data_IF_471080227802
#
_entry.id   IF_471080227802
#
_cell.length_a   1.000
_cell.length_b   1.000
_cell.length_c   1.000
_cell.angle_alpha   90.00
_cell.angle_beta   90.00
_cell.angle_gamma   90.00
#
_symmetry.space_group_name_H-M   'P 1'
#
loop_
_entity.id
_entity.type
_entity.pdbx_description
1 polymer ?
#
# COMPACT_ATOMS: atom_id res chain seq x y z
N UNK A 1 -3.06 13.96 -22.95
CA UNK A 1 -2.61 13.44 -21.81
C UNK A 1 -1.53 12.48 -22.07
N UNK A 2 -0.34 12.76 -21.29
CA UNK A 2 0.91 12.48 -21.70
C UNK A 2 1.17 11.01 -21.20
N UNK A 3 1.21 9.89 -21.80
CA UNK A 3 2.28 8.81 -21.22
C UNK A 3 3.70 8.69 -21.03
N UNK A 4 3.87 8.37 -19.71
CA UNK A 4 5.33 8.81 -19.53
C UNK A 4 5.46 7.33 -19.23
N UNK A 5 5.66 7.05 -20.71
CA UNK A 5 6.69 5.40 -20.13
C UNK A 5 7.29 4.80 -19.35
N UNK A 6 7.84 5.07 -18.23
CA UNK A 6 8.30 4.41 -17.58
C UNK A 6 8.72 2.81 -17.89
N UNK A 7 9.08 1.90 -18.49
CA UNK A 7 9.45 0.74 -18.97
C UNK A 7 9.46 0.03 -17.24
N UNK A 8 8.07 -0.23 -16.40
CA UNK A 8 8.61 -0.80 -15.29
C UNK A 8 7.98 -2.04 -15.81
N UNK A 9 9.22 -3.16 -15.69
CA UNK A 9 8.57 -4.64 -16.03
C UNK A 9 7.73 -5.47 -15.03
N UNK A 10 6.65 -5.41 -15.71
CA UNK A 10 5.18 -6.19 -15.47
C UNK A 10 5.13 -7.37 -13.93
N UNK A 11 5.93 -7.24 -13.09
CA UNK A 11 5.29 -7.83 -11.38
C UNK A 11 5.58 -7.05 -10.32
N UNK A 12 6.56 -5.64 -10.41
CA UNK A 12 6.53 -4.72 -8.96
C UNK A 12 5.15 -4.15 -8.11
N UNK A 13 4.10 -4.77 -7.66
CA UNK A 13 2.95 -4.98 -7.41
C UNK A 13 2.84 -3.38 -6.32
N UNK A 14 3.95 -3.32 -5.50
CA UNK A 14 3.72 -2.11 -4.58
C UNK A 14 4.08 -0.71 -5.34
N UNK A 15 5.32 -0.68 -6.41
CA UNK A 15 5.29 0.20 -7.21
C UNK A 15 3.87 0.70 -7.85
N UNK A 16 3.33 -0.03 -7.93
CA UNK A 16 1.87 0.46 -8.55
C UNK A 16 0.83 0.95 -7.64
N UNK A 17 0.81 -0.05 -6.47
CA UNK A 17 -0.04 0.67 -5.35
C UNK A 17 0.71 2.22 -4.58
N UNK A 18 2.04 2.49 -5.00
CA UNK A 18 2.29 3.89 -4.66
C UNK A 18 1.72 4.83 -5.25
N UNK A 19 1.55 4.49 -6.80
CA UNK A 19 0.76 5.79 -7.62
C UNK A 19 -0.19 6.30 -6.86
N UNK A 20 -1.18 5.66 -6.09
CA UNK A 20 -2.55 6.14 -5.82
C UNK A 20 -2.39 6.67 -4.27
N UNK A 21 -1.21 7.44 -3.55
CA UNK A 21 -0.91 7.50 -2.89
C UNK A 21 -0.19 9.19 -3.25
N UNK A 22 0.30 9.06 -4.66
CA UNK A 22 0.78 10.69 -5.05
C UNK A 22 -0.20 11.73 -5.05
N UNK A 23 0.34 13.12 -4.54
CA UNK A 23 -0.55 13.92 -3.94
C UNK A 23 -0.73 14.83 -5.63
N UNK A 24 0.61 14.71 -6.09
CA UNK A 24 0.58 15.99 -7.36
C UNK A 24 1.82 15.35 -8.20
N UNK A 25 1.84 15.66 -9.54
CA UNK A 25 2.30 15.30 -10.48
C UNK A 25 4.14 15.96 -10.17
N UNK A 26 5.29 15.66 -10.13
CA UNK A 26 6.64 15.53 -10.35
C UNK A 26 7.24 17.01 -10.53
N UNK A 27 8.08 17.28 -9.43
CA UNK A 27 8.37 18.77 -9.37
C UNK A 27 9.73 18.83 -9.82
N UNK A 28 10.01 19.19 -10.87
CA UNK A 28 11.47 19.36 -11.34
C UNK A 28 12.27 20.13 -10.13
N UNK A 29 13.24 20.26 -9.96
CA UNK A 29 14.21 20.59 -8.67
C UNK A 29 15.38 20.75 -9.66
N UNK A 30 15.89 22.61 -8.87
CA UNK A 30 17.25 22.75 -8.99
C UNK A 30 18.50 22.64 -8.08
N UNK A 31 19.69 21.89 -8.20
CA UNK A 31 20.43 21.37 -7.11
C UNK A 31 21.08 22.94 -7.13
N UNK A 32 21.98 23.45 -6.10
CA UNK A 32 22.46 24.10 -5.90
C UNK A 32 24.14 23.83 -6.62
N UNK A 33 24.92 24.86 -6.99
CA UNK A 33 26.36 24.88 -7.29
C UNK A 33 26.64 23.31 -8.57
N UNK A 34 25.11 23.32 -9.65
CA UNK A 34 25.35 22.01 -10.39
C UNK A 34 26.00 22.69 -11.21
N UNK A 35 25.99 23.54 -12.23
CA UNK A 35 27.19 24.42 -12.99
C UNK A 35 28.42 24.14 -12.80
N UNK A 36 29.27 23.64 -11.72
CA UNK A 36 30.45 23.64 -11.55
C UNK A 36 30.60 21.97 -12.28
N UNK A 37 29.97 21.63 -11.46
CA UNK A 37 30.26 19.20 -11.90
C UNK A 37 29.33 19.35 -13.28
N UNK A 38 28.30 20.09 -13.99
CA UNK A 38 28.31 19.91 -15.51
C UNK A 38 29.33 20.34 -16.31
N UNK A 39 30.27 21.14 -15.74
CA UNK A 39 31.52 21.63 -16.74
C UNK A 39 32.56 20.73 -16.94
N UNK A 40 32.70 20.44 -15.22
CA UNK A 40 34.13 19.72 -14.73
C UNK A 40 34.35 18.08 -15.23
N UNK A 41 33.02 17.50 -15.35
CA UNK A 41 32.32 15.99 -15.26
C UNK A 41 32.12 15.67 -16.70
N UNK A 42 32.03 16.70 -17.54
CA UNK A 42 30.98 16.71 -19.09
C UNK A 42 29.33 16.36 -18.80
N UNK A 43 28.59 16.46 -17.68
CA UNK A 43 27.75 15.79 -17.07
C UNK A 43 26.51 16.18 -16.75
N UNK A 44 25.29 15.78 -16.82
CA UNK A 44 23.77 16.08 -16.83
C UNK A 44 23.39 15.86 -15.35
N UNK A 45 22.25 16.24 -14.73
CA UNK A 45 21.33 15.72 -14.35
C UNK A 45 19.70 15.86 -13.91
N UNK A 46 19.14 14.81 -13.51
CA UNK A 46 17.69 15.16 -13.60
C UNK A 46 17.39 14.97 -12.20
N UNK A 47 16.54 16.21 -11.42
CA UNK A 47 15.93 15.99 -10.08
C UNK A 47 14.56 15.74 -9.95
N UNK A 48 13.71 15.13 -9.66
CA UNK A 48 12.54 15.09 -9.58
C UNK A 48 11.70 15.05 -8.19
N UNK A 49 10.97 15.71 -7.88
CA UNK A 49 10.33 15.26 -6.23
C UNK A 49 9.04 14.95 -6.53
N UNK A 50 8.63 14.02 -6.06
CA UNK A 50 7.63 12.87 -5.59
C UNK A 50 6.96 13.22 -3.72
N UNK A 51 5.46 13.44 -3.73
CA UNK A 51 5.17 13.61 -2.52
C UNK A 51 3.96 12.53 -2.42
N UNK A 52 4.25 11.75 -1.64
CA UNK A 52 3.71 10.27 -1.48
C UNK A 52 2.65 11.22 0.24
N UNK A 53 1.44 10.73 0.32
CA UNK A 53 0.58 10.82 1.50
C UNK A 53 0.05 9.11 1.81
N UNK A 54 1.30 8.94 2.86
CA UNK A 54 0.57 7.13 3.03
C UNK A 54 -0.19 7.56 4.24
N UNK A 55 -0.48 6.51 4.29
CA UNK A 55 -1.42 5.98 5.43
C UNK A 55 -0.74 6.71 6.96
N UNK A 56 0.25 6.46 7.28
CA UNK A 56 1.24 6.57 8.19
C UNK A 56 1.79 7.71 8.57
N UNK A 57 1.75 8.04 7.38
CA UNK A 57 2.73 9.60 7.33
C UNK A 57 2.84 10.18 5.77
N UNK A 58 3.73 11.11 5.71
CA UNK A 58 4.16 11.96 4.47
C UNK A 58 5.60 10.90 4.02
N UNK A 59 5.86 10.84 2.71
CA UNK A 59 7.33 10.63 2.03
C UNK A 59 7.29 11.75 0.93
N UNK A 60 8.15 12.23 1.24
CA UNK A 60 8.96 12.74 0.19
C UNK A 60 10.10 12.29 -0.54
N UNK A 61 9.94 12.01 -1.45
CA UNK A 61 10.96 11.22 -2.60
C UNK A 61 11.69 11.97 -3.66
N UNK A 62 12.96 12.36 -3.26
CA UNK A 62 13.93 13.11 -4.88
C UNK A 62 13.95 11.75 -5.07
N UNK A 63 14.04 11.49 -6.54
CA UNK A 63 14.51 11.52 -7.60
C UNK A 63 15.84 11.85 -8.51
N UNK A 64 17.06 11.20 -8.48
CA UNK A 64 17.93 12.14 -8.72
C UNK A 64 18.64 11.25 -10.08
N UNK A 65 19.42 11.29 -11.06
CA UNK A 65 19.42 10.77 -12.17
C UNK A 65 20.95 11.54 -12.62
N UNK A 66 22.56 11.55 -12.45
CA UNK A 66 23.17 11.59 -12.95
C UNK A 66 23.92 11.12 -14.34
N UNK A 67 23.62 11.50 -15.62
CA UNK A 67 23.92 11.70 -16.32
C UNK A 67 25.63 11.89 -16.92
N UNK A 68 26.68 10.65 -17.10
CA UNK A 68 28.03 11.02 -17.20
C UNK A 68 28.58 10.27 -18.42
N UNK A 69 29.69 10.70 -19.04
CA UNK A 69 30.46 10.36 -20.48
C UNK A 69 30.39 8.79 -19.86
N UNK A 70 30.35 8.18 -21.05
CA UNK A 70 30.96 6.14 -20.70
C UNK A 70 32.01 6.02 -20.54
N UNK A 71 33.37 6.91 -20.71
CA UNK A 71 34.64 7.32 -20.95
C UNK A 71 34.92 7.40 -19.21
N UNK A 72 34.10 8.10 -18.57
CA UNK A 72 34.00 8.69 -17.23
C UNK A 72 34.92 8.05 -16.09
N UNK A 73 36.64 7.97 -15.50
CA UNK A 73 36.86 7.51 -14.78
C UNK A 73 36.48 7.03 -13.55
N UNK A 74 36.76 5.78 -12.97
CA UNK A 74 35.96 5.46 -11.76
C UNK A 74 36.47 6.71 -10.60
N UNK A 75 37.49 7.66 -10.65
CA UNK A 75 37.61 8.64 -10.00
C UNK A 75 36.79 9.86 -9.94
N UNK A 76 36.45 9.91 -11.08
CA UNK A 76 35.45 10.84 -11.58
C UNK A 76 34.48 10.84 -11.40
N UNK A 77 33.60 9.61 -11.00
CA UNK A 77 32.62 8.67 -10.85
C UNK A 77 31.91 9.04 -9.75
N UNK A 78 33.06 8.24 -8.81
CA UNK A 78 33.02 8.89 -7.35
C UNK A 78 33.00 10.17 -6.62
N UNK A 79 33.55 10.66 -7.33
CA UNK A 79 34.04 12.26 -7.16
C UNK A 79 32.73 13.12 -7.55
N UNK A 80 32.27 12.92 -8.86
CA UNK A 80 30.83 13.40 -9.03
C UNK A 80 29.19 12.83 -8.54
N UNK A 81 29.44 11.60 -8.36
CA UNK A 81 28.81 10.96 -7.46
C UNK A 81 28.92 12.04 -5.73
N UNK A 82 29.38 11.99 -5.51
CA UNK A 82 29.91 12.54 -4.26
C UNK A 82 29.52 14.23 -3.93
N UNK A 83 29.65 14.93 -4.95
CA UNK A 83 29.07 16.31 -4.96
C UNK A 83 28.23 16.50 -5.22
N UNK A 84 27.35 15.43 -6.33
CA UNK A 84 25.77 15.16 -6.29
C UNK A 84 25.26 15.16 -5.21
N UNK A 85 25.03 14.17 -4.82
CA UNK A 85 24.79 13.57 -3.56
C UNK A 85 24.66 14.59 -2.30
N UNK A 86 25.87 15.53 -2.23
CA UNK A 86 26.01 16.39 -1.04
C UNK A 86 25.26 18.02 -1.66
N UNK A 87 25.33 17.99 -2.88
CA UNK A 87 24.17 19.18 -3.46
C UNK A 87 22.68 18.72 -3.14
N UNK A 88 22.03 17.44 -3.12
CA UNK A 88 21.06 16.77 -2.54
C UNK A 88 20.48 17.49 -1.76
N UNK A 89 21.75 16.99 -0.55
CA UNK A 89 21.80 17.09 1.13
C UNK A 89 21.78 18.26 1.51
N UNK A 90 22.28 19.48 0.69
CA UNK A 90 22.15 21.28 0.66
C UNK A 90 20.71 21.67 0.96
N UNK A 91 20.72 20.89 -0.74
CA UNK A 91 18.87 21.38 -0.75
C UNK A 91 17.76 20.85 -0.20
N UNK A 92 17.74 19.54 0.81
CA UNK A 92 17.08 19.02 1.53
C UNK A 92 17.13 19.91 2.82
N UNK A 93 18.50 20.68 3.48
CA UNK A 93 18.83 21.10 4.36
C UNK A 93 17.79 22.55 4.31
N UNK A 94 18.11 23.29 3.16
CA UNK A 94 17.41 24.75 2.57
C UNK A 94 15.77 24.28 2.57
N UNK A 95 15.57 23.54 2.04
CA UNK A 95 13.95 23.29 2.09
C UNK A 95 13.21 23.06 3.44
N UNK A 96 14.23 21.76 4.46
CA UNK A 96 13.54 21.78 5.82
C UNK A 96 13.87 23.29 6.39
N UNK A 97 14.49 23.84 6.49
CA UNK A 97 14.74 25.83 7.13
C UNK A 97 13.55 26.49 6.70
N UNK A 98 13.30 26.05 5.07
CA UNK A 98 11.96 27.06 4.87
C UNK A 98 10.51 26.51 5.37
N UNK A 99 10.67 25.23 5.87
CA UNK A 99 8.92 24.63 5.81
C UNK A 99 9.32 24.10 7.40
N UNK A 100 9.23 25.14 8.08
CA UNK A 100 9.78 25.02 9.73
C UNK A 100 7.89 25.20 10.55
N UNK A 101 7.16 23.32 9.55
CA UNK A 101 5.80 22.65 9.81
C UNK A 101 6.48 21.53 10.51
N UNK A 102 6.17 21.33 11.85
CA UNK A 102 5.56 20.43 12.39
C UNK A 102 5.20 19.29 12.35
N UNK A 103 6.16 18.49 11.04
CA UNK A 103 5.32 17.14 10.67
C UNK A 103 6.46 16.18 11.12
N UNK A 104 6.00 15.62 12.54
CA UNK A 104 6.66 14.57 13.27
C UNK A 104 6.74 13.08 12.63
N UNK A 105 5.91 13.14 11.26
CA UNK A 105 5.91 11.72 10.64
C UNK A 105 6.15 11.98 9.47
N UNK A 106 6.88 12.54 9.04
CA UNK A 106 7.50 12.06 7.41
C UNK A 106 8.96 11.69 7.23
N UNK A 107 8.90 11.09 6.17
CA UNK A 107 10.42 9.87 5.37
C UNK A 107 10.78 10.92 4.67
N UNK A 108 12.02 11.29 4.34
CA UNK A 108 12.50 12.18 3.21
C UNK A 108 13.82 11.01 2.44
N UNK A 109 13.44 10.51 1.49
CA UNK A 109 14.38 9.75 0.57
C UNK A 109 15.17 10.36 -0.74
N UNK A 110 15.79 9.71 -0.41
CA UNK A 110 16.77 10.58 -2.26
C UNK A 110 17.23 9.02 -2.55
N UNK A 111 16.39 8.68 -3.90
CA UNK A 111 16.58 7.86 -4.61
C UNK A 111 17.72 7.95 -5.80
N UNK A 112 19.31 7.24 -5.67
CA UNK A 112 20.33 7.93 -6.98
C UNK A 112 20.79 7.18 -8.33
N UNK A 113 20.26 7.32 -8.95
CA UNK A 113 20.97 6.79 -10.15
C UNK A 113 22.36 7.32 -10.71
N UNK A 114 23.18 6.60 -11.84
CA UNK A 114 23.83 6.66 -12.80
C UNK A 114 23.52 5.96 -14.06
N UNK A 115 23.70 7.03 -14.71
CA UNK A 115 23.50 6.28 -16.04
C UNK A 115 24.74 6.87 -17.06
N UNK A 116 25.53 6.20 -17.91
CA UNK A 116 26.40 6.69 -18.80
C UNK A 116 25.94 6.47 -20.24
N UNK A 117 26.64 7.52 -20.85
CA UNK A 117 25.96 7.77 -22.19
C UNK A 117 27.75 8.08 -23.25
N UNK A 118 27.98 7.45 -24.54
CA UNK A 118 28.75 7.31 -25.39
C UNK A 118 28.67 8.58 -26.17
N UNK A 119 27.89 9.20 -26.07
CA UNK A 119 27.63 10.44 -27.22
C UNK A 119 27.33 11.51 -26.02
N UNK A 120 28.15 12.77 -26.23
CA UNK A 120 28.18 14.29 -25.46
C UNK A 120 26.83 14.96 -26.49
N UNK A 121 26.44 14.59 -27.47
CA UNK A 121 25.08 15.20 -28.04
C UNK A 121 23.87 14.65 -27.53
N UNK A 122 23.66 13.05 -26.85
CA UNK A 122 22.60 13.03 -26.22
C UNK A 122 22.55 13.82 -24.62
N UNK A 123 23.27 14.16 -24.46
CA UNK A 123 23.02 14.81 -23.06
C UNK A 123 22.61 16.30 -23.51
N UNK A 124 22.62 16.90 -24.61
CA UNK A 124 22.16 18.22 -24.83
C UNK A 124 20.93 17.37 -25.18
N UNK A 125 20.71 16.28 -25.82
CA UNK A 125 18.80 15.85 -26.30
C UNK A 125 18.08 15.63 -25.06
N UNK A 126 18.97 15.37 -24.18
CA UNK A 126 18.45 14.85 -22.60
C UNK A 126 18.03 16.07 -22.01
N UNK A 127 18.41 17.24 -22.23
CA UNK A 127 17.93 18.28 -22.03
C UNK A 127 16.73 19.13 -22.39
N UNK A 128 16.30 18.68 -23.82
CA UNK A 128 15.00 19.01 -24.73
C UNK A 128 14.38 17.90 -25.04
N UNK A 129 14.10 16.49 -24.95
CA UNK A 129 13.24 15.62 -25.16
C UNK A 129 13.03 14.46 -24.45
N UNK A 130 11.65 13.90 -23.87
CA UNK A 130 11.89 12.62 -22.91
C UNK A 130 11.24 11.60 -23.97
N UNK A 131 11.08 11.53 -25.22
CA UNK A 131 10.34 10.73 -25.83
C UNK A 131 11.41 9.84 -26.90
N UNK A 132 12.62 9.91 -27.05
CA UNK A 132 13.34 8.72 -27.60
C UNK A 132 14.45 8.57 -26.79
N UNK A 133 14.28 7.42 -25.75
CA UNK A 133 15.43 7.14 -25.31
C UNK A 133 16.09 5.25 -25.60
N UNK A 134 17.37 5.71 -26.03
CA UNK A 134 17.96 4.09 -26.45
C UNK A 134 18.38 3.39 -24.35
N UNK A 135 18.59 2.31 -24.24
CA UNK A 135 18.85 1.79 -23.47
C UNK A 135 19.99 2.45 -22.70
N UNK A 136 20.16 3.22 -21.71
CA UNK A 136 21.29 3.70 -21.12
C UNK A 136 22.15 2.56 -20.53
N UNK A 137 23.20 2.78 -20.05
CA UNK A 137 23.84 1.57 -19.35
C UNK A 137 23.86 2.34 -17.92
N UNK A 138 23.28 1.80 -17.21
CA UNK A 138 23.18 1.89 -15.55
C UNK A 138 24.18 1.59 -14.95
N UNK A 139 24.97 1.97 -13.76
CA UNK A 139 26.34 1.90 -13.01
C UNK A 139 25.22 1.47 -11.58
N UNK A 140 26.11 -0.10 -11.42
CA UNK A 140 25.27 -0.26 -10.29
C UNK A 140 26.16 0.21 -9.05
N UNK A 141 25.80 0.72 -7.75
CA UNK A 141 26.28 1.05 -6.66
C UNK A 141 25.54 0.78 -5.84
N UNK A 142 25.70 0.99 -4.64
CA UNK A 142 25.06 1.62 -3.64
C UNK A 142 25.51 2.51 -2.06
N UNK A 143 24.43 2.51 -1.36
CA UNK A 143 25.01 3.56 0.23
C UNK A 143 24.59 3.27 1.48
N UNK A 144 25.57 1.58 1.43
CA UNK A 144 25.69 1.16 2.49
C UNK A 144 26.08 2.15 4.28
N UNK A 145 26.04 1.56 5.21
CA UNK A 145 26.51 1.95 6.27
C UNK A 145 27.67 3.04 6.11
N UNK A 146 28.66 2.24 5.74
CA UNK A 146 29.52 2.94 5.81
C UNK A 146 29.69 4.03 4.91
N UNK A 147 29.23 4.42 3.89
CA UNK A 147 29.18 5.64 3.16
C UNK A 147 28.63 6.52 4.20
N UNK A 148 27.55 6.42 5.16
CA UNK A 148 27.22 6.89 6.00
C UNK A 148 27.93 7.49 7.23
N UNK A 149 28.45 6.65 7.48
CA UNK A 149 29.68 6.99 8.70
C UNK A 149 31.30 7.75 8.43
N UNK A 150 31.84 7.16 6.78
CA UNK A 150 32.84 7.78 6.65
C UNK A 150 32.34 9.14 5.35
N UNK A 151 31.37 9.23 4.79
CA UNK A 151 31.84 10.11 3.51
C UNK A 151 30.70 11.09 3.59
N UNK A 152 29.52 11.00 4.59
CA UNK A 152 28.00 11.63 4.88
C UNK A 152 28.25 12.48 6.38
N UNK A 153 29.27 11.74 7.46
CA UNK A 153 29.50 12.07 8.75
C UNK A 153 28.26 13.53 9.76
N UNK A 154 28.07 14.40 8.36
CA UNK A 154 27.40 15.92 9.02
C UNK A 154 25.93 15.63 9.16
N UNK A 155 25.45 14.65 8.63
CA UNK A 155 24.03 14.65 8.59
C UNK A 155 23.23 13.54 9.88
N UNK A 156 23.86 13.01 10.49
CA UNK A 156 23.59 12.03 11.35
C UNK A 156 23.08 12.60 12.83
N UNK A 157 22.77 13.79 13.13
CA UNK A 157 22.16 15.11 14.14
C UNK A 157 21.18 14.42 14.09
N UNK A 158 20.55 14.10 15.50
CA UNK A 158 19.41 13.42 16.28
C UNK A 158 17.80 14.12 15.71
N UNK A 159 17.68 14.44 14.07
CA UNK A 159 16.55 14.87 13.83
C UNK A 159 15.86 13.66 13.31
N UNK A 160 14.30 13.65 13.32
CA UNK A 160 14.02 12.63 12.37
C UNK A 160 13.31 13.06 11.10
N UNK A 161 13.77 13.71 10.68
CA UNK A 161 13.82 14.14 9.28
C UNK A 161 14.77 14.11 8.16
N UNK A 162 16.21 13.32 8.65
CA UNK A 162 17.15 13.12 8.01
C UNK A 162 16.90 11.90 6.79
N UNK A 163 17.99 12.65 5.89
CA UNK A 163 17.74 12.17 4.29
C UNK A 163 18.37 10.93 4.01
N UNK A 164 17.19 9.57 3.71
CA UNK A 164 17.54 8.51 3.78
C UNK A 164 18.19 8.37 2.23
N UNK A 165 19.32 8.64 1.83
CA UNK A 165 19.82 7.64 0.44
C UNK A 165 19.89 6.23 0.32
N UNK A 166 19.49 6.11 -1.30
CA UNK A 166 19.33 4.97 -1.61
C UNK A 166 20.07 5.14 -3.25
N UNK A 167 20.81 3.94 -3.37
CA UNK A 167 20.61 3.71 -4.90
C UNK A 167 19.41 3.39 -5.43
N UNK A 168 19.87 3.57 -6.54
CA UNK A 168 18.17 3.24 -7.14
C UNK A 168 17.94 1.75 -7.34
N UNK A 169 19.01 0.80 -7.47
CA UNK A 169 18.83 -0.79 -8.12
C UNK A 169 18.59 -0.97 -6.26
N UNK A 170 18.81 -0.69 -5.18
CA UNK A 170 18.66 -1.02 -3.81
C UNK A 170 17.33 -0.91 -3.74
N UNK A 171 17.09 0.20 -3.95
CA UNK A 171 15.48 1.24 -3.81
C UNK A 171 14.62 -0.11 -4.99
N UNK A 172 14.65 -0.36 -5.95
CA UNK A 172 14.10 -1.39 -6.71
C UNK A 172 14.05 -2.47 -5.81
N UNK A 173 15.25 -3.32 -5.82
CA UNK A 173 14.88 -4.62 -4.98
C UNK A 173 13.97 -4.58 -3.43
N UNK A 174 14.15 -3.37 -2.71
CA UNK A 174 13.46 -3.29 -1.70
C UNK A 174 12.31 -3.17 -2.28
N UNK A 175 11.59 -2.31 -3.04
CA UNK A 175 10.01 -2.21 -3.27
C UNK A 175 9.30 -3.76 -3.58
N UNK A 176 10.64 -4.43 -4.69
CA UNK A 176 10.21 -5.63 -4.85
C UNK A 176 9.97 -6.74 -3.92
N UNK A 177 10.83 -6.22 -2.75
CA UNK A 177 10.37 -7.38 -1.65
C UNK A 177 9.54 -6.81 -0.84
N UNK A 178 8.74 -5.54 -0.49
CA UNK A 178 7.99 -5.29 0.03
C UNK A 178 6.80 -5.93 -0.40
N UNK A 179 5.67 -5.82 0.14
CA UNK A 179 4.61 -6.22 -0.68
C UNK A 179 3.38 -5.10 0.14
N UNK A 180 3.52 -4.14 0.63
CA UNK A 180 2.39 -3.06 1.10
C UNK A 180 3.23 -1.53 1.66
N UNK A 181 2.37 -1.01 1.50
CA UNK A 181 2.78 0.33 1.53
C UNK A 181 3.59 1.01 3.26
N UNK A 182 2.50 0.50 3.95
CA UNK A 182 2.74 0.01 5.52
C UNK A 182 4.06 -0.66 5.95
N UNK A 183 3.95 -1.34 5.03
CA UNK A 183 5.85 -2.29 4.92
C UNK A 183 6.64 -1.20 4.34
N UNK A 184 6.39 -0.26 3.47
CA UNK A 184 7.44 0.77 3.01
C UNK A 184 8.04 1.33 4.48
N UNK A 185 6.79 2.37 4.47
CA UNK A 185 6.87 2.80 5.92
C UNK A 185 7.61 2.80 6.79
N UNK A 186 7.42 1.66 7.65
CA UNK A 186 7.76 0.87 8.54
C UNK A 186 9.89 0.28 8.60
N UNK A 187 9.68 -0.09 7.29
CA UNK A 187 11.09 -0.67 6.46
C UNK A 187 11.81 0.82 6.65
N UNK A 188 11.17 1.81 6.12
CA UNK A 188 12.25 3.56 6.15
C UNK A 188 12.58 3.86 7.70
N UNK A 189 11.26 3.42 8.40
CA UNK A 189 11.61 3.78 10.31
C UNK A 189 12.59 2.99 10.44
N UNK A 190 12.63 1.33 10.07
CA UNK A 190 13.64 0.77 10.52
C UNK A 190 14.83 0.87 10.48
N UNK A 191 15.47 0.93 8.69
CA UNK A 191 16.55 1.72 8.26
C UNK A 191 17.38 2.66 9.21
N UNK A 192 16.30 3.74 9.61
CA UNK A 192 16.61 4.69 9.79
C UNK A 192 17.62 4.85 11.20
N UNK A 193 16.70 3.83 12.33
CA UNK A 193 17.30 3.15 13.74
C UNK A 193 18.61 2.32 13.18
N UNK A 194 18.58 1.62 12.29
CA UNK A 194 19.79 1.04 12.05
C UNK A 194 21.24 1.68 11.68
N UNK A 195 20.60 2.69 10.76
CA UNK A 195 21.84 4.36 10.25
C UNK A 195 22.12 4.84 11.90
N UNK A 196 21.21 5.17 12.70
CA UNK A 196 21.42 5.97 13.98
C UNK A 196 21.93 5.23 14.78
N UNK A 197 21.84 3.64 15.06
CA UNK A 197 22.36 2.64 16.36
C UNK A 197 23.93 2.69 15.57
N UNK A 198 24.39 2.56 14.32
CA UNK A 198 25.65 2.28 13.86
C UNK A 198 26.41 3.32 14.03
N UNK A 199 25.80 4.70 13.62
CA UNK A 199 26.05 6.32 13.69
C UNK A 199 27.03 6.36 15.24
N UNK A 200 25.78 5.86 16.33
CA UNK A 200 25.79 6.17 17.65
C UNK A 200 27.13 5.12 18.52
N UNK A 201 26.94 3.93 18.00
CA UNK A 201 27.73 2.61 18.36
C UNK A 201 28.95 2.61 17.88
N UNK A 202 29.77 3.36 16.60
CA UNK A 202 30.22 3.29 15.70
C UNK A 202 30.67 1.97 14.87
N UNK A 203 29.67 1.35 14.75
CA UNK A 203 29.04 -0.11 14.20
C UNK A 203 28.70 -0.69 13.20
N UNK A 204 28.93 -1.29 12.41
CA UNK A 204 27.81 -1.03 11.29
C UNK A 204 27.18 -2.72 11.23
N UNK A 205 25.78 -2.14 11.46
CA UNK A 205 24.79 -2.65 11.97
C UNK A 205 23.87 -3.57 10.54
N UNK A 206 24.53 -3.11 9.15
CA UNK A 206 24.11 -4.00 8.04
C UNK A 206 24.81 -3.61 6.83
N UNK A 207 25.17 -5.01 6.25
CA UNK A 207 25.95 -4.93 5.23
C UNK A 207 25.44 -4.82 4.10
N UNK A 208 24.38 -4.84 3.67
CA UNK A 208 23.56 -4.81 2.29
C UNK A 208 22.08 -4.30 2.26
N UNK A 209 21.65 -3.29 2.08
CA UNK A 209 20.15 -3.33 2.11
C UNK A 209 19.45 -4.34 1.57
N UNK A 210 19.65 -5.25 0.80
CA UNK A 210 18.87 -6.63 0.58
C UNK A 210 19.00 -7.76 2.01
N UNK A 211 19.82 -8.15 2.61
CA UNK A 211 20.30 -8.43 3.81
C UNK A 211 19.11 -7.26 4.88
N UNK A 212 19.13 -6.36 4.65
CA UNK A 212 18.57 -5.33 5.71
C UNK A 212 16.89 -5.63 6.04
N UNK A 213 16.29 -5.50 4.17
CA UNK A 213 15.14 -5.80 3.79
C UNK A 213 14.77 -6.85 4.34
N UNK A 214 15.67 -8.13 4.32
CA UNK A 214 15.24 -9.78 4.73
C UNK A 214 15.33 -9.51 5.99
N UNK A 215 15.86 -8.86 6.76
CA UNK A 215 16.08 -9.15 8.27
C UNK A 215 14.85 -8.70 8.67
N UNK A 216 14.48 -7.20 8.61
CA UNK A 216 13.29 -6.76 8.24
C UNK A 216 11.97 -7.87 8.58
N UNK A 217 11.70 -7.90 7.66
CA UNK A 217 10.60 -9.16 7.08
C UNK A 217 10.20 -10.14 7.93
N UNK A 218 11.74 -10.38 8.29
CA UNK A 218 11.73 -11.89 9.16
C UNK A 218 11.62 -11.31 10.57
N UNK A 219 11.63 -10.23 11.13
CA UNK A 219 11.48 -9.84 12.79
C UNK A 219 9.32 -10.05 13.26
N UNK A 220 9.60 -11.03 14.73
CA UNK A 220 8.49 -10.39 15.35
C UNK A 220 7.69 -9.26 15.24
N UNK A 221 8.12 -8.49 15.09
CA UNK A 221 7.81 -6.79 14.86
C UNK A 221 6.98 -6.59 14.02
N UNK A 222 6.83 -7.69 13.02
CA UNK A 222 6.33 -7.12 11.91
C UNK A 222 4.89 -7.26 12.13
N UNK A 223 4.73 -7.88 13.65
CA UNK A 223 3.21 -8.66 13.56
C UNK A 223 3.03 -7.28 14.86
N UNK A 224 3.68 -6.09 15.06
CA UNK A 224 3.75 -5.82 16.13
C UNK A 224 1.80 -4.55 16.33
N UNK A 225 1.69 -4.03 15.24
CA UNK A 225 0.28 -3.27 15.00
C UNK A 225 -0.73 -4.49 14.97
N UNK A 226 -0.91 -5.53 14.46
CA UNK A 226 -1.49 -6.19 13.95
C UNK A 226 -2.46 -6.68 15.55
N UNK A 227 -1.19 -7.22 16.71
CA UNK A 227 -1.40 -7.67 18.05
C UNK A 227 -1.66 -6.12 18.67
N UNK A 228 -1.67 -5.22 18.43
CA UNK A 228 -2.36 -3.93 18.85
C UNK A 228 -3.70 -3.61 18.50
N UNK A 229 -4.16 -4.22 17.62
CA UNK A 229 -5.38 -4.02 16.90
C UNK A 229 -6.06 -5.59 17.65
N UNK A 230 -5.89 -6.51 17.41
CA UNK A 230 -6.33 -8.01 17.85
C UNK A 230 -6.53 -8.13 19.74
N UNK A 231 -5.50 -7.24 20.31
CA UNK A 231 -6.07 -7.03 21.42
C UNK A 231 -7.28 -6.06 21.68
N UNK A 232 -7.65 -4.69 21.19
CA UNK A 232 -8.33 -3.78 21.19
C UNK A 232 -9.68 -4.47 20.47
N UNK A 233 -9.71 -5.28 19.66
CA UNK A 233 -10.62 -5.84 18.82
C UNK A 233 -11.27 -6.73 20.40
N UNK A 234 -10.72 -7.63 21.46
CA UNK A 234 -10.82 -8.09 22.59
C UNK A 234 -11.29 -7.37 23.06
N UNK A 235 -10.43 -5.99 23.68
CA UNK A 235 -11.61 -4.91 24.69
C UNK A 235 -12.74 -3.74 24.35
N UNK A 236 -12.92 -4.24 23.06
CA UNK A 236 -14.11 -3.86 22.58
C UNK A 236 -15.68 -5.24 22.13
N UNK A 237 -15.42 -6.32 22.56
CA UNK A 237 -15.90 -7.46 22.96
C UNK A 237 -16.15 -7.80 21.57
N UNK A 238 -15.49 -7.35 20.41
CA UNK A 238 -16.09 -7.81 18.51
C UNK A 238 -15.72 -9.31 18.43
N UNK A 239 -14.02 -9.72 19.38
CA UNK A 239 -13.54 -10.96 19.48
C UNK A 239 -13.24 -11.45 20.96
N UNK A 240 -13.58 -12.42 20.77
CA UNK A 240 -13.58 -13.23 22.46
C UNK A 240 -12.06 -13.48 23.23
N UNK A 241 -11.17 -14.42 22.04
CA UNK A 241 -10.06 -14.80 22.13
C UNK A 241 -8.74 -14.18 21.04
N UNK A 242 -7.73 -14.33 21.31
CA UNK A 242 -6.73 -13.58 19.90
C UNK A 242 -6.88 -14.49 18.52
N UNK A 243 -6.68 -13.78 17.66
CA UNK A 243 -6.83 -14.55 16.17
C UNK A 243 -5.44 -15.73 16.41
N UNK A 244 -6.32 -17.24 16.09
CA UNK A 244 -5.27 -17.95 16.32
C UNK A 244 -3.57 -18.68 15.26
N UNK A 245 -4.14 -17.62 14.01
CA UNK A 245 -3.21 -17.40 13.17
C UNK A 245 -2.13 -16.53 13.43
N UNK A 246 -2.74 -15.20 13.90
CA UNK A 246 -1.96 -13.97 14.24
C UNK A 246 -0.84 -14.76 15.41
N UNK A 247 -1.19 -15.65 16.74
CA UNK A 247 -0.52 -16.49 17.72
C UNK A 247 0.42 -17.36 16.94
N UNK A 248 -0.01 -18.01 15.88
CA UNK A 248 0.86 -18.47 15.49
C UNK A 248 2.11 -18.53 14.27
N UNK A 249 1.95 -17.25 13.72
CA UNK A 249 2.98 -16.49 13.04
C UNK A 249 3.62 -15.91 13.71
N UNK A 250 3.37 -15.13 14.95
CA UNK A 250 4.02 -14.16 15.45
C UNK A 250 4.97 -15.54 16.39
N UNK A 251 4.61 -16.61 16.72
CA UNK A 251 5.36 -17.23 17.36
C UNK A 251 6.57 -18.44 16.47
N UNK A 252 5.82 -18.50 15.52
CA UNK A 252 6.98 -18.98 14.70
C UNK A 252 8.20 -18.24 13.95
N UNK A 253 8.01 -16.70 13.92
CA UNK A 253 8.94 -15.90 14.04
C UNK A 253 9.30 -15.57 15.10
N UNK A 254 9.32 -15.69 15.76
CA UNK A 254 10.05 -15.32 17.67
C UNK A 254 10.68 -16.86 17.55
N UNK A 255 10.46 -17.72 17.24
CA UNK A 255 11.12 -19.10 17.40
C UNK A 255 12.25 -19.48 16.43
N UNK A 256 12.32 -18.97 14.96
CA UNK A 256 12.72 -19.02 13.90
C UNK A 256 12.50 -20.18 13.54
N UNK A 257 11.23 -20.84 13.47
CA UNK A 257 10.99 -22.13 12.85
C UNK A 257 11.15 -22.47 11.42
N UNK A 258 11.27 -23.36 10.92
CA UNK A 258 11.00 -23.84 9.35
C UNK A 258 9.80 -23.43 9.07
N UNK A 259 8.32 -23.12 9.52
CA UNK A 259 7.24 -22.66 9.32
C UNK A 259 7.26 -21.43 8.77
N UNK A 260 8.13 -20.39 9.23
CA UNK A 260 7.72 -18.98 9.30
C UNK A 260 8.18 -18.56 7.76
N UNK A 261 8.64 -19.07 6.86
CA UNK A 261 8.97 -18.91 5.39
C UNK A 261 7.90 -19.47 5.34
N UNK A 262 7.46 -20.23 5.44
CA UNK A 262 5.79 -20.63 4.94
C UNK A 262 4.95 -19.82 5.15
N UNK A 263 4.86 -18.95 5.87
CA UNK A 263 4.01 -18.11 6.37
C UNK A 263 4.03 -16.69 5.88
N UNK A 264 5.51 -16.55 5.66
CA UNK A 264 6.14 -15.25 4.40
C UNK A 264 5.65 -15.43 3.33
N UNK A 265 5.79 -16.62 2.66
CA UNK A 265 5.35 -16.85 1.47
C UNK A 265 3.72 -16.51 1.33
N UNK A 266 3.02 -17.54 1.91
CA UNK A 266 1.62 -17.21 1.92
C UNK A 266 1.06 -15.62 2.10
N UNK A 267 1.81 -14.80 3.04
CA UNK A 267 1.45 -13.45 3.64
C UNK A 267 1.72 -13.02 1.79
N UNK A 268 2.64 -12.85 1.20
CA UNK A 268 2.85 -12.85 0.25
C UNK A 268 2.05 -12.92 -1.04
N UNK A 269 2.06 -13.79 -1.06
CA UNK A 269 0.83 -14.42 -1.92
C UNK A 269 -0.27 -13.56 -1.84
N UNK A 270 -1.03 -13.67 -0.44
CA UNK A 270 -2.03 -13.34 0.04
C UNK A 270 -2.13 -11.72 -0.91
N UNK A 271 -1.21 -10.77 -0.56
CA UNK A 271 -1.12 -9.61 -0.66
C UNK A 271 -1.33 -9.18 -2.14
N UNK A 272 -0.11 -9.80 -2.97
CA UNK A 272 -0.53 -9.51 -4.13
C UNK A 272 -1.84 -10.18 -4.97
N UNK A 273 -2.50 -11.09 -4.30
CA UNK A 273 -3.74 -11.34 -4.82
C UNK A 273 -4.45 -10.10 -4.41
N UNK A 274 -4.07 -9.67 -3.18
CA UNK A 274 -4.89 -8.35 -2.48
C UNK A 274 -5.38 -7.26 -3.42
N UNK A 275 -4.07 -7.06 -3.94
CA UNK A 275 -3.36 -6.06 -4.58
C UNK A 275 -4.61 -5.72 -5.97
N UNK A 276 -4.27 -6.81 -6.88
CA UNK A 276 -4.99 -7.09 -7.61
C UNK A 276 -6.56 -7.23 -7.93
N UNK A 277 -6.99 -7.92 -6.54
CA UNK A 277 -8.08 -8.11 -6.86
C UNK A 277 -8.65 -5.74 -6.37
N UNK A 278 -8.34 -5.51 -5.39
CA UNK A 278 -8.18 -4.04 -5.19
C UNK A 278 -8.28 -3.22 -6.29
N UNK A 279 -7.30 -3.70 -7.23
CA UNK A 279 -7.46 -2.60 -8.55
C UNK A 279 -8.46 -2.92 -9.65
N UNK A 280 -9.00 -4.19 -9.52
CA UNK A 280 -10.38 -4.49 -10.61
C UNK A 280 -11.24 -4.02 -9.71
N UNK A 281 -11.64 -4.33 -8.75
CA UNK A 281 -12.77 -3.83 -7.62
C UNK A 281 -13.21 -2.27 -8.09
N UNK A 282 -11.92 -1.30 -7.83
CA UNK A 282 -11.78 0.19 -7.93
C UNK A 282 -11.88 0.47 -9.54
N UNK A 283 -11.21 0.22 -10.75
CA UNK A 283 -11.06 0.28 -12.27
C UNK A 283 -12.75 0.17 -12.60
N UNK A 284 -13.86 -1.10 -12.06
CA UNK A 284 -14.82 -1.38 -12.32
C UNK A 284 -15.96 -0.31 -11.58
N UNK A 285 -15.50 0.46 -11.09
CA UNK A 285 -16.58 1.50 -10.26
C UNK A 285 -16.27 2.50 -11.38
N UNK A 286 -15.44 3.07 -12.47
CA UNK A 286 -15.12 3.26 -13.37
C UNK A 286 -16.42 3.34 -14.44
N UNK A 287 -16.41 2.16 -14.56
CA UNK A 287 -17.12 1.97 -16.35
C UNK A 287 -18.71 1.92 -16.00
N UNK A 288 -18.98 1.89 -14.84
CA UNK A 288 -20.72 1.67 -14.88
C UNK A 288 -21.40 3.50 -14.02
N UNK A 289 -20.52 4.01 -14.05
CA UNK A 289 -20.08 5.89 -14.12
C UNK A 289 -20.58 6.70 -14.92
N UNK A 290 -20.30 6.27 -16.61
CA UNK A 290 -20.33 7.08 -17.65
C UNK A 290 -21.57 7.38 -17.76
N UNK A 291 -22.29 8.51 -17.28
CA UNK A 291 -22.98 9.20 -17.56
C UNK A 291 -22.64 10.78 -16.79
N UNK A 292 -21.76 11.54 -16.50
CA UNK A 292 -21.86 12.72 -16.06
C UNK A 292 -20.25 13.44 -15.80
N UNK A 293 -20.82 14.93 -16.01
CA UNK A 293 -19.33 15.92 -16.19
C UNK A 293 -18.30 16.01 -15.43
N UNK A 294 -18.26 14.93 -14.04
CA UNK A 294 -17.08 15.64 -13.48
C UNK A 294 -15.95 14.54 -13.25
N UNK A 295 -15.06 14.52 -14.41
CA UNK A 295 -14.16 13.23 -14.36
C UNK A 295 -13.03 13.74 -13.15
N UNK A 296 -12.67 14.86 -12.81
CA UNK A 296 -11.33 14.59 -11.81
C UNK A 296 -12.04 14.49 -10.20
N UNK A 297 -13.05 15.23 -9.87
CA UNK A 297 -14.12 14.48 -8.60
C UNK A 297 -13.86 13.06 -8.52
N UNK A 298 -14.28 12.17 -9.90
CA UNK A 298 -14.46 10.83 -9.89
C UNK A 298 -13.12 10.40 -9.74
N UNK A 299 -11.46 11.35 -10.12
CA UNK A 299 -10.65 10.51 -10.42
C UNK A 299 -10.07 10.44 -8.60
N UNK A 300 -10.54 11.44 -8.27
CA UNK A 300 -9.88 12.09 -6.93
C UNK A 300 -10.42 10.65 -5.79
N UNK A 301 -12.02 10.12 -5.79
CA UNK A 301 -12.59 9.86 -5.01
C UNK A 301 -12.00 8.03 -5.57
N UNK A 302 -11.67 7.52 -6.85
CA UNK A 302 -11.18 6.53 -6.98
C UNK A 302 -10.25 6.54 -6.44
N UNK A 303 -8.86 7.07 -6.29
CA UNK A 303 -7.09 7.08 -5.66
C UNK A 303 -7.99 6.73 -4.23
N UNK A 304 -8.93 7.69 -3.16
CA UNK A 304 -9.05 7.46 -2.25
C UNK A 304 -9.48 6.57 -1.65
N UNK A 305 -10.68 5.49 -2.44
CA UNK A 305 -11.09 4.49 -1.96
C UNK A 305 -10.15 3.12 -2.31
N UNK A 306 -9.23 3.17 -3.66
CA UNK A 306 -8.03 2.22 -3.17
C UNK A 306 -7.25 2.72 -2.57
N UNK A 307 -6.94 4.03 -2.03
CA UNK A 307 -6.13 3.97 -0.80
C UNK A 307 -7.04 2.76 0.78
N UNK A 308 -8.15 2.82 0.57
CA UNK A 308 -8.89 2.11 1.69
C UNK A 308 -7.98 0.60 1.42
N UNK A 309 -8.21 0.08 0.52
CA UNK A 309 -8.15 -1.53 0.31
C UNK A 309 -7.25 -1.61 0.13
N UNK A 310 -5.88 -0.55 -0.21
CA UNK A 310 -4.57 -1.13 -0.05
C UNK A 310 -4.00 -0.79 0.92
N UNK A 311 -4.44 0.43 2.18
CA UNK A 311 -3.82 0.34 3.35
C UNK A 311 -3.57 -0.80 4.59
N UNK A 312 -3.39 -1.83 3.45
CA UNK A 312 -4.00 -3.13 4.74
C UNK A 312 -2.66 -3.59 4.68
N UNK A 313 -2.04 -4.44 6.08
CA UNK A 313 -1.10 -4.80 6.44
C UNK A 313 -1.09 -6.63 5.92
N UNK A 314 0.23 -6.52 5.62
CA UNK A 314 0.56 -8.39 5.25
C UNK A 314 -0.51 -9.37 5.68
N UNK A 315 -0.58 -9.35 7.40
CA UNK A 315 -1.70 -10.07 7.93
C UNK A 315 -3.04 -10.08 7.59
N UNK A 316 -3.77 -8.43 7.18
CA UNK A 316 -4.90 -8.29 7.37
C UNK A 316 -5.06 -8.53 5.74
N UNK A 317 -4.35 -8.75 4.48
CA UNK A 317 -4.71 -8.99 3.30
C UNK A 317 -4.12 -10.73 3.32
N UNK A 318 -3.41 -11.31 4.64
CA UNK A 318 -3.97 -12.88 4.60
C UNK A 318 -4.85 -12.96 4.63
N UNK A 319 -5.28 -12.58 6.08
CA UNK A 319 -6.85 -13.17 6.66
C UNK A 319 -7.70 -12.76 5.78
N UNK A 320 -7.78 -11.51 5.07
CA UNK A 320 -8.69 -11.28 4.32
C UNK A 320 -9.18 -12.23 2.91
N UNK A 321 -7.64 -12.69 2.44
CA UNK A 321 -7.43 -13.88 1.34
C UNK A 321 -7.86 -15.01 1.78
N UNK A 322 -7.52 -15.16 2.61
CA UNK A 322 -7.91 -16.54 3.60
C UNK A 322 -9.19 -16.83 3.67
N UNK A 323 -9.89 -15.88 3.77
CA UNK A 323 -11.29 -16.15 4.01
C UNK A 323 -12.05 -16.43 2.90
N UNK A 324 -11.44 -15.95 1.33
CA UNK A 324 -12.21 -16.09 0.50
C UNK A 324 -11.73 -17.66 0.42
N UNK A 325 -10.80 -18.28 0.18
CA UNK A 325 -9.89 -19.30 -0.03
C UNK A 325 -11.05 -20.45 0.85
N UNK A 326 -11.47 -20.37 2.17
CA UNK A 326 -11.95 -21.24 2.65
C UNK A 326 -13.13 -21.37 2.11
N UNK A 327 -13.80 -20.39 1.51
CA UNK A 327 -15.52 -20.66 1.07
C UNK A 327 -15.92 -22.12 0.44
N UNK A 328 -14.59 -22.19 -0.50
CA UNK A 328 -14.73 -23.74 -1.34
C UNK A 328 -14.36 -25.07 -0.51
N UNK A 329 -13.96 -24.45 0.39
CA UNK A 329 -13.96 -26.12 1.02
C UNK A 329 -15.28 -25.79 2.55
N UNK A 330 -16.09 -25.25 2.47
CA UNK A 330 -17.28 -25.36 3.46
C UNK A 330 -18.11 -26.57 3.04
N UNK A 331 -18.78 -26.89 3.74
CA UNK A 331 -20.00 -27.68 3.52
C UNK A 331 -21.45 -27.60 2.84
N UNK A 332 -21.64 -28.27 1.46
CA UNK A 332 -22.31 -27.36 0.59
C UNK A 332 -23.67 -26.96 0.60
N UNK A 333 -24.40 -27.45 1.89
CA UNK A 333 -25.64 -27.06 2.65
C UNK A 333 -24.97 -24.99 2.91
N UNK A 334 -24.18 -25.35 3.32
CA UNK A 334 -23.76 -22.99 4.09
C UNK A 334 -23.27 -23.08 2.04
N UNK A 335 -22.84 -23.10 1.64
CA UNK A 335 -22.73 -22.78 -0.11
C UNK A 335 -23.67 -22.89 -0.59
N UNK A 336 -24.83 -23.46 -0.34
CA UNK A 336 -26.24 -23.28 -0.84
C UNK A 336 -26.90 -22.26 -0.31
N UNK A 337 -26.85 -21.96 0.83
CA UNK A 337 -27.60 -20.82 1.56
C UNK A 337 -27.14 -19.57 1.74
N UNK A 338 -25.73 -19.25 1.33
CA UNK A 338 -25.27 -18.00 1.84
C UNK A 338 -25.00 -17.70 3.25
N UNK A 339 -23.61 -16.67 3.31
CA UNK A 339 -23.63 -16.79 4.86
C UNK A 339 -22.77 -15.38 4.92
N UNK A 340 -22.23 -14.65 6.05
CA UNK A 340 -21.80 -14.02 6.13
C UNK A 340 -20.26 -13.93 7.23
N UNK A 341 -19.15 -13.37 6.75
CA UNK A 341 -18.02 -13.45 7.44
C UNK A 341 -17.81 -11.93 8.28
N UNK A 342 -17.64 -11.61 9.16
CA UNK A 342 -17.26 -10.66 10.05
C UNK A 342 -15.76 -10.61 10.16
N UNK A 343 -14.67 -9.39 9.27
CA UNK A 343 -13.29 -9.86 9.21
C UNK A 343 -12.77 -8.35 10.02
N UNK A 344 -11.75 -7.85 10.31
CA UNK A 344 -11.41 -6.72 10.72
C UNK A 344 -9.79 -6.28 9.66
N UNK A 345 -9.58 -4.66 9.67
CA UNK A 345 -8.10 -4.79 9.36
C UNK A 345 -7.18 -4.95 10.69
N UNK A 346 -6.28 -5.51 10.58
CA UNK A 346 -4.94 -5.58 11.40
C UNK A 346 -4.38 -4.46 11.40
N UNK A 347 -4.32 -4.00 10.56
CA UNK A 347 -3.40 -2.15 10.49
C UNK A 347 -4.25 -1.24 10.93
N UNK A 348 -5.64 -0.84 10.24
CA UNK A 348 -6.29 0.15 11.14
C UNK A 348 -7.35 -0.60 12.09
N UNK A 349 -7.79 0.27 13.26
CA UNK A 349 -8.64 -0.23 14.09
C UNK A 349 -10.01 0.19 13.34
N UNK A 350 -9.66 1.24 12.81
CA UNK A 350 -11.19 2.04 12.21
C UNK A 350 -11.73 1.53 11.27
N UNK A 351 -11.23 0.50 10.27
CA UNK A 351 -12.10 -0.30 9.14
C UNK A 351 -12.48 -1.54 9.96
N UNK A 352 -13.18 -2.37 9.13
CA UNK A 352 -14.34 -3.30 9.60
C UNK A 352 -14.73 -3.85 8.00
N UNK A 353 -14.51 -5.19 7.57
CA UNK A 353 -14.76 -5.76 6.66
C UNK A 353 -16.16 -6.53 6.69
N UNK A 354 -16.97 -6.58 6.01
CA UNK A 354 -18.39 -7.96 5.80
C UNK A 354 -18.08 -8.24 4.68
N UNK A 355 -17.71 -9.76 5.15
CA UNK A 355 -17.89 -10.51 3.45
C UNK A 355 -18.87 -11.35 3.34
N UNK A 356 -19.86 -10.86 2.45
CA UNK A 356 -21.03 -11.79 2.04
C UNK A 356 -21.03 -12.82 0.80
N UNK A 357 -21.23 -14.13 1.45
CA UNK A 357 -20.62 -15.03 0.39
C UNK A 357 -22.34 -15.30 0.31
N UNK A 358 -22.63 -15.16 -1.47
CA UNK A 358 -23.84 -15.36 -1.88
C UNK A 358 -24.46 -16.79 -1.97
N UNK A 359 -25.75 -17.00 -1.13
CA UNK A 359 -25.88 -18.28 -1.60
C UNK A 359 -25.90 -18.34 -3.28
N UNK A 360 -26.11 -19.87 -3.73
CA UNK A 360 -26.27 -20.44 -4.76
C UNK A 360 -27.48 -20.97 -5.34
N UNK A 361 -28.56 -20.62 -4.48
CA UNK A 361 -30.05 -21.07 -4.75
C UNK A 361 -30.41 -19.23 -5.25
N UNK A 362 -30.65 -19.39 -6.08
CA UNK A 362 -31.59 -17.90 -6.73
C UNK A 362 -32.51 -17.48 -5.57
N UNK A 363 -33.75 -18.59 -5.44
CA UNK A 363 -34.61 -18.10 -4.74
C UNK A 363 -34.64 -17.95 -3.01
N UNK A 364 -32.99 -17.78 -2.44
CA UNK A 364 -32.79 -17.98 -1.50
C UNK A 364 -32.64 -16.76 -0.99
N UNK A 365 -33.28 -16.15 0.60
CA UNK A 365 -33.13 -14.81 0.77
C UNK A 365 -31.64 -14.20 0.62
N UNK A 366 -30.72 -15.20 0.92
CA UNK A 366 -29.57 -14.64 1.02
C UNK A 366 -28.78 -15.15 -0.81
N UNK A 367 -29.56 -14.92 -1.72
CA UNK A 367 -28.76 -14.98 -3.33
C UNK A 367 -28.47 -13.62 -3.61
N UNK A 368 -27.58 -13.65 -4.94
CA UNK A 368 -26.99 -12.43 -5.25
C UNK A 368 -28.16 -10.66 -4.96
N UNK A 369 -29.28 -11.44 -5.68
CA UNK A 369 -30.42 -10.65 -6.73
C UNK A 369 -31.09 -10.22 -5.17
N UNK A 370 -31.42 -10.97 -4.15
CA UNK A 370 -31.90 -10.26 -2.70
C UNK A 370 -30.94 -9.83 -1.77
N UNK A 371 -29.66 -9.79 -1.73
CA UNK A 371 -28.61 -9.13 -0.71
C UNK A 371 -28.33 -7.74 -1.36
N UNK A 372 -27.82 -7.93 -2.95
CA UNK A 372 -26.81 -6.99 -3.97
C UNK A 372 -27.71 -5.57 -3.63
N UNK A 373 -28.81 -5.29 -3.96
CA UNK A 373 -29.45 -4.08 -3.24
C UNK A 373 -29.31 -3.60 -2.39
N UNK A 374 -29.21 -3.78 -0.81
CA UNK A 374 -28.97 -3.88 -0.03
C UNK A 374 -27.74 -3.58 0.68
N UNK A 375 -26.41 -3.50 -0.10
CA UNK A 375 -25.32 -4.03 0.43
C UNK A 375 -25.09 -2.06 1.89
N UNK A 376 -25.84 -1.32 0.73
CA UNK A 376 -25.54 0.21 1.12
C UNK A 376 -26.05 -0.24 3.04
N UNK A 377 -27.14 -0.25 2.90
CA UNK A 377 -28.21 -0.53 4.07
C UNK A 377 -27.43 -1.65 5.22
N UNK A 378 -27.03 -2.46 4.45
CA UNK A 378 -26.01 -3.38 5.70
C UNK A 378 -24.86 -2.79 6.37
N UNK A 379 -23.92 -1.81 5.51
CA UNK A 379 -23.07 -1.24 5.79
C UNK A 379 -23.13 -0.20 7.05
N UNK A 380 -24.59 0.44 6.60
CA UNK A 380 -25.06 1.57 7.71
C UNK A 380 -25.69 0.63 9.05
N UNK A 381 -26.07 -0.48 8.76
CA UNK A 381 -26.27 -0.92 10.54
C UNK A 381 -25.51 -1.67 11.00
N UNK A 382 -24.11 -2.06 9.91
CA UNK A 382 -23.44 -2.34 10.96
C UNK A 382 -22.48 -1.29 11.67
N UNK A 383 -22.26 -0.20 11.08
CA UNK A 383 -21.53 0.83 11.27
C UNK A 383 -21.91 1.64 12.81
N UNK A 384 -23.33 1.55 12.29
CA UNK A 384 -24.47 2.17 14.11
C UNK A 384 -24.24 0.90 15.50
N UNK A 385 -24.06 -0.61 14.90
CA UNK A 385 -23.76 -1.33 15.42
C UNK A 385 -22.44 -1.84 16.28
N UNK A 386 -21.41 -1.85 15.78
CA UNK A 386 -20.54 -2.38 16.21
C UNK A 386 -19.75 -1.26 17.55
N UNK A 387 -19.40 -1.50 17.96
CA UNK A 387 -18.68 -0.96 19.92
C UNK A 387 -17.56 -0.06 19.34
N UNK A 388 -16.65 -0.31 18.13
CA UNK A 388 -15.09 0.33 18.04
C UNK A 388 -15.42 1.69 17.84
N UNK A 389 -14.66 2.53 18.37
CA UNK A 389 -14.87 4.33 19.07
C UNK A 389 -13.97 4.77 17.23
N UNK A 390 -13.19 4.18 16.72
CA UNK A 390 -12.18 4.55 16.30
C UNK A 390 -12.62 4.22 14.77
N UNK A 391 -13.95 3.24 14.55
CA UNK A 391 -14.75 3.01 13.34
C UNK A 391 -15.04 3.95 12.44
N UNK A 392 -13.88 4.18 11.55
CA UNK A 392 -14.22 5.13 10.04
C UNK A 392 -14.68 4.47 8.95
N UNK A 393 -14.35 3.40 8.83
CA UNK A 393 -14.69 2.64 7.25
C UNK A 393 -15.58 1.13 7.31
N UNK A 394 -16.59 1.23 7.20
CA UNK A 394 -17.28 -0.20 6.62
C UNK A 394 -17.25 -0.67 5.04
N UNK A 395 -16.34 -1.68 5.22
CA UNK A 395 -16.22 -2.04 3.31
C UNK A 395 -17.29 -3.58 3.76
N UNK A 396 -17.94 -3.32 3.00
CA UNK A 396 -18.97 -4.62 2.70
C UNK A 396 -18.14 -5.39 0.92
N UNK A 397 -18.43 -6.67 1.11
CA UNK A 397 -17.66 -7.42 0.28
C UNK A 397 -18.66 -8.71 -0.09
N UNK A 398 -19.84 -7.97 -1.25
CA UNK A 398 -20.34 -9.52 -1.69
C UNK A 398 -20.25 -10.33 -2.82
N UNK A 399 -19.87 -11.68 -2.71
CA UNK A 399 -18.99 -12.77 -3.15
C UNK A 399 -19.51 -13.53 -3.88
N UNK A 400 -19.60 -13.99 -4.79
CA UNK A 400 -20.54 -14.99 -5.82
C UNK A 400 -19.36 -15.57 -6.51
N UNK A 401 -19.56 -17.19 -6.48
CA UNK A 401 -18.28 -18.26 -6.62
C UNK A 401 -19.18 -18.73 -8.18
N UNK A 402 -18.79 -18.82 -9.17
CA UNK A 402 -19.13 -18.82 -10.40
C UNK A 402 -18.38 -19.85 -11.49
N UNK A 403 -19.28 -21.50 -11.47
CA UNK A 403 -18.20 -22.26 -11.78
C UNK A 403 -18.54 -22.39 -13.51
N UNK A 404 -17.83 -22.22 -14.31
CA UNK A 404 -18.13 -22.17 -16.03
C UNK A 404 -16.99 -23.22 -16.27
N UNK A 405 -17.55 -24.37 -16.65
CA UNK A 405 -16.56 -24.98 -17.93
C UNK A 405 -14.86 -25.17 -17.44
N UNK A 406 -14.81 -25.77 -16.00
CA UNK A 406 -14.40 -26.23 -15.60
C UNK A 406 -13.31 -25.34 -14.55
N UNK A 407 -13.61 -23.72 -14.57
CA UNK A 407 -12.84 -23.08 -14.04
C UNK A 407 -13.97 -22.31 -13.23
N UNK A 408 -13.21 -21.73 -12.20
CA UNK A 408 -14.16 -21.22 -11.25
C UNK A 408 -13.68 -19.60 -10.88
N UNK A 409 -15.03 -18.89 -10.98
CA UNK A 409 -14.59 -17.61 -11.39
C UNK A 409 -15.38 -17.01 -10.00
N UNK A 410 -14.53 -15.43 -9.12
CA UNK A 410 -14.88 -14.78 -8.54
C UNK A 410 -15.06 -13.64 -8.20
N UNK A 411 -16.85 -13.02 -8.48
CA UNK A 411 -17.33 -12.13 -8.47
C UNK A 411 -17.58 -11.28 -7.31
N UNK A 412 -17.37 -9.67 -7.10
CA UNK A 412 -17.21 -9.49 -6.22
C UNK A 412 -17.84 -8.13 -6.40
N UNK A 413 -18.90 -7.85 -5.61
CA UNK A 413 -19.44 -6.09 -5.57
C UNK A 413 -18.98 -6.04 -4.48
N UNK A 414 -18.53 -4.63 -4.14
CA UNK A 414 -17.60 -3.82 -3.57
C UNK A 414 -18.74 -2.32 -3.01
N UNK A 415 -18.89 -2.56 -1.58
CA UNK A 415 -19.41 -1.50 -1.29
C UNK A 415 -18.50 -0.60 -0.06
N UNK A 416 -18.26 0.63 0.10
CA UNK A 416 -17.26 1.01 1.33
C UNK A 416 -17.97 2.22 1.61
N UNK A 417 -18.48 2.12 2.78
CA UNK A 417 -19.07 3.08 3.57
C UNK A 417 -17.99 4.43 5.02
N UNK A 418 -18.37 5.23 4.78
CA UNK A 418 -17.51 6.02 5.53
C UNK A 418 -18.38 6.05 6.63
N UNK A 419 -17.80 6.34 7.65
CA UNK A 419 -18.62 6.14 9.09
C UNK A 419 -18.00 7.63 10.20
N UNK A 420 -19.01 8.38 9.93
CA UNK A 420 -18.31 9.92 11.48
C UNK A 420 -17.88 8.95 12.33
N UNK A 421 -16.89 10.25 13.25
CA UNK A 421 -16.59 9.46 14.33
C UNK A 421 -17.81 9.95 15.55
N UNK A 422 -18.03 9.11 15.95
CA UNK A 422 -19.25 8.62 17.09
C UNK A 422 -18.56 8.52 18.69
N UNK A 423 -19.22 8.80 19.37
CA UNK A 423 -19.10 8.88 20.84
C UNK A 423 -19.69 7.76 21.35
N UNK A 424 -19.63 6.67 22.05
CA UNK A 424 -20.60 5.52 22.51
C UNK A 424 -21.58 5.67 23.23
N UNK A 425 -21.43 6.62 23.52
CA UNK A 425 -23.00 7.33 23.61
C UNK A 425 -24.14 7.76 22.82
N UNK A 426 -23.13 8.69 21.57
CA UNK A 426 -24.06 8.62 20.43
C UNK A 426 -24.28 7.20 19.30
N UNK A 427 -23.38 6.28 19.28
CA UNK A 427 -23.79 5.10 19.29
C UNK A 427 -25.20 4.53 19.78
N UNK A 428 -25.04 4.47 21.16
CA UNK A 428 -26.18 3.88 22.27
C UNK A 428 -27.77 4.48 21.51
N UNK A 429 -27.23 6.04 21.27
CA UNK A 429 -28.77 6.70 20.58
C UNK A 429 -29.10 6.46 19.17
N UNK A 430 -27.90 6.07 18.95
CA UNK A 430 -28.28 5.34 17.15
C UNK A 430 -29.03 3.93 17.29
N UNK A 431 -28.36 3.43 18.03
CA UNK A 431 -28.78 2.05 18.38
C UNK A 431 -30.43 1.82 18.51
N UNK A 432 -30.70 3.28 19.64
CA UNK A 432 -32.26 3.07 20.27
C UNK A 432 -33.27 3.78 19.25
N UNK A 433 -32.54 4.79 18.37
CA UNK A 433 -33.73 5.59 17.32
C UNK A 433 -33.40 4.87 15.77
N UNK A 434 -32.79 3.65 15.92
CA UNK A 434 -32.87 2.24 14.40
C UNK A 434 -34.33 1.45 15.42
N UNK A 435 -33.89 0.92 16.35
CA UNK A 435 -34.79 0.00 16.93
C UNK A 435 -36.23 0.69 16.94
N UNK A 436 -36.25 2.35 17.43
CA UNK A 436 -37.48 2.57 17.58
C UNK A 436 -38.01 3.24 16.08
N UNK A 437 -37.54 2.85 14.96
CA UNK A 437 -37.75 3.24 13.22
C UNK A 437 -37.93 2.29 12.88
N UNK A 438 -37.14 1.45 13.03
CA UNK A 438 -37.71 -0.52 12.58
C UNK A 438 -39.23 -0.67 13.36
N UNK A 439 -39.25 -0.26 14.92
CA UNK A 439 -40.37 -0.48 15.75
C UNK A 439 -41.82 0.38 14.49
N UNK A 440 -41.71 1.63 14.65
CA UNK A 440 -42.57 2.37 13.40
C UNK A 440 -43.12 2.04 12.60
N UNK A 441 -41.58 1.26 11.42
CA UNK A 441 -42.39 0.71 10.45
C UNK A 441 -42.84 -0.41 10.79
N UNK A 442 -42.53 -1.72 11.31
CA UNK A 442 -43.38 -2.66 12.03
C UNK A 442 -45.31 -2.11 11.77
N UNK A 443 -45.51 -1.03 12.79
CA UNK A 443 -46.29 -0.18 12.39
C UNK A 443 -47.06 -0.12 11.44
N UNK A 444 -46.46 0.54 10.14
CA UNK A 444 -46.75 1.22 9.17
C UNK A 444 -46.23 0.38 7.88
N UNK A 445 -47.32 -0.14 7.77
CA UNK A 445 -47.13 -1.10 5.97
C UNK A 445 -48.57 -0.14 5.37
N UNK A 446 -47.69 0.65 4.59
CA UNK A 446 -48.18 0.85 3.39
C UNK A 446 -47.66 2.26 2.91
N UNK A 447 -47.58 1.62 1.79
CA UNK A 447 -47.08 2.85 0.14
C UNK A 447 -46.20 4.02 0.38
N UNK A 448 -44.54 3.75 0.01
CA UNK A 448 -44.89 4.84 -1.15
C UNK A 448 -43.00 4.35 -1.66
N UNK A 449 -43.06 3.61 -2.91
CA UNK A 449 -41.97 3.86 -4.13
C UNK A 449 -40.59 4.31 -3.58
N UNK A 450 -39.80 3.26 -4.01
CA UNK A 450 -38.21 3.88 -4.56
C UNK A 450 -37.72 4.70 -5.13
N UNK A 451 -36.64 5.44 -4.45
CA UNK A 451 -35.70 5.84 -4.88
C UNK A 451 -34.80 5.03 -5.72
N UNK A 452 -34.29 5.14 -7.25
CA UNK A 452 -33.66 4.80 -8.05
C UNK A 452 -32.24 4.44 -7.39
N UNK A 453 -31.39 3.81 -6.82
CA UNK A 453 -29.89 3.93 -6.48
C UNK A 453 -30.23 1.65 -7.14
N UNK A 454 -29.29 2.06 -8.78
CA UNK A 454 -29.10 0.76 -9.30
C UNK A 454 -28.35 0.06 -8.19
N UNK A 455 -27.85 -1.36 -8.37
CA UNK A 455 -26.92 -2.11 -8.20
C UNK A 455 -25.52 -2.12 -9.27
N UNK A 456 -24.56 -2.51 -8.57
CA UNK A 456 -23.59 -2.42 -10.26
C UNK A 456 -22.46 -3.11 -10.18
N UNK A 457 -22.06 -4.17 -11.18
CA UNK A 457 -22.00 -5.77 -11.19
C UNK A 457 -20.68 -5.82 -11.76
N UNK A 458 -19.88 -6.76 -11.27
CA UNK A 458 -18.56 -7.30 -11.64
C UNK A 458 -18.42 -8.92 -12.08
N UNK A 459 -18.02 -9.27 -12.99
CA UNK A 459 -17.46 -10.52 -13.78
C UNK A 459 -15.95 -10.28 -13.46
N UNK A 460 -15.28 -11.73 -12.68
CA UNK A 460 -14.13 -12.06 -12.54
C UNK A 460 -13.36 -13.18 -12.65
N UNK A 461 -12.32 -13.55 -13.69
CA UNK A 461 -12.48 -15.06 -13.83
C UNK A 461 -10.98 -15.04 -13.62
N UNK A 462 -10.84 -16.12 -12.60
CA UNK A 462 -9.82 -16.44 -11.55
C UNK A 462 -9.38 -17.96 -11.62
N UNK A 463 -8.26 -18.07 -12.86
CA UNK A 463 -7.36 -19.18 -13.07
C UNK A 463 -6.45 -19.21 -11.63
N UNK A 464 -7.16 -19.71 -10.41
CA UNK A 464 -6.15 -20.08 -9.43
C UNK A 464 -6.09 -21.73 -9.71
N UNK A 465 -4.85 -22.40 -10.05
CA UNK A 465 -4.73 -23.61 -9.90
C UNK A 465 -4.98 -24.43 -7.88
N UNK A 466 -5.60 -25.28 -8.21
CA UNK A 466 -5.74 -25.85 -6.84
C UNK A 466 -4.61 -26.52 -6.74
N UNK A 467 -3.94 -26.30 -5.23
CA UNK A 467 -3.14 -27.76 -4.56
C UNK A 467 -3.38 -28.68 -5.26
N UNK A 468 -2.94 -29.32 -5.96
CA UNK A 468 -2.65 -30.64 -6.25
C UNK A 468 -2.84 -31.81 -4.83
N UNK A 469 -3.74 -32.02 -4.93
CA UNK A 469 -4.26 -32.98 -3.44
C UNK A 469 -3.15 -34.41 -4.08
N UNK A 470 -2.03 -34.49 -2.91
CA UNK A 470 -1.18 -35.48 -3.17
C UNK A 470 -2.01 -37.34 -3.27
N UNK A 471 -2.34 -37.42 -4.50
CA UNK A 471 -3.00 -38.92 -4.41
C UNK A 471 -2.14 -40.17 -3.59
#
# INVERSE_FOLDING_TARGET
MSDSSITLSDNDCLVNELTCYLQKEAVDIALANMQHLEHKYDACYRAQQYHYQLPLGNLSLLELILYLPAKSSLVDIKAARMAVVKAALIWHKTYLAQHKNNDNMSHNVLVFDIQLTDKGEEINKIKINDQQRQPLKRLTHGFGVRYFMEDLVVDMSDSMQQLQVFSWHDWQAILASLQAPCELWRFLHYRLGQLQYSASNHVISFESEADLVIQFLHRPTLFTDAIAVDNALIKYEVQDEPNPALVAMTLAYKNKSTTAQMYHQHMAQAAALWSQLSIQMIEMLDEEVLDNTDKETLGTKRCYWQQQLLDESLFSRHELVRTLYRHPKQAHGLQKEGYVVHQHSYESLGRHYVLIFYGQDVESQHSKQAIQPNLAKIAQDVASRLPITELHHVIVLGIDFIDESNDTFIDIDLWIQPVDPMTQRERQLTKQLQRLNQQHKKQTTINLSASKNEPMRMQLNLNIPARKTKS
#
